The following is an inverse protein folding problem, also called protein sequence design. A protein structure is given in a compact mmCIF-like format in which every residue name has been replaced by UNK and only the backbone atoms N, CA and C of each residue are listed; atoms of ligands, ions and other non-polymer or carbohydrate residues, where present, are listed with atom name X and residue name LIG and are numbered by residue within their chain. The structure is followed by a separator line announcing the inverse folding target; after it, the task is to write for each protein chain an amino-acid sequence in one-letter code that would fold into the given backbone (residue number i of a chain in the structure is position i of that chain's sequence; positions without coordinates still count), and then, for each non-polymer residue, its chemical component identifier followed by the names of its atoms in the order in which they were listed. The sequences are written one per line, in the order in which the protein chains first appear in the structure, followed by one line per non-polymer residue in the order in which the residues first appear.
data_IF_425527613033
#
_entry.id   IF_425527613033
#
_cell.length_a   1.000
_cell.length_b   1.000
_cell.length_c   1.000
_cell.angle_alpha   90.00
_cell.angle_beta   90.00
_cell.angle_gamma   90.00
#
_symmetry.space_group_name_H-M   'P 1'
#
loop_
_entity.id
_entity.type
_entity.pdbx_description
1 polymer ?
#
# COMPACT_ATOMS: atom_id res chain seq x y z
N UNK A 1 -3.45 5.66 -57.78
CA UNK A 1 -2.69 5.01 -57.42
C UNK A 1 -3.43 4.55 -55.70
N UNK A 2 -2.46 3.98 -54.71
CA UNK A 2 -2.92 3.36 -53.52
C UNK A 2 -3.45 4.63 -52.38
N UNK A 3 -4.05 5.01 -51.58
CA UNK A 3 -3.92 5.59 -51.10
C UNK A 3 -2.39 6.23 -49.87
N UNK A 4 -2.25 7.31 -49.31
CA UNK A 4 -1.17 8.19 -48.97
C UNK A 4 -0.03 8.54 -50.03
N UNK A 5 -0.73 7.87 -51.24
CA UNK A 5 0.45 7.72 -52.54
C UNK A 5 -0.50 8.46 -53.92
N UNK A 6 0.28 8.90 -55.00
CA UNK A 6 -0.09 9.92 -55.94
C UNK A 6 0.63 9.21 -57.21
N UNK A 7 -0.03 9.11 -58.40
CA UNK A 7 0.87 9.03 -59.81
C UNK A 7 1.52 10.70 -60.62
N UNK A 8 2.95 10.02 -60.05
CA UNK A 8 3.89 11.29 -60.79
C UNK A 8 4.27 10.84 -62.32
N UNK A 9 4.12 9.65 -62.79
CA UNK A 9 4.06 8.92 -64.16
C UNK A 9 3.08 8.11 -64.32
N UNK A 10 3.12 7.94 -65.73
CA UNK A 10 2.01 6.96 -66.29
C UNK A 10 2.09 5.59 -65.43
N UNK A 11 3.26 5.21 -64.44
CA UNK A 11 3.08 3.93 -64.09
C UNK A 11 3.76 3.57 -62.73
N UNK A 12 4.13 5.00 -62.23
CA UNK A 12 4.72 5.00 -60.82
C UNK A 12 4.07 6.03 -59.62
N UNK A 13 3.54 5.26 -58.68
CA UNK A 13 3.03 5.57 -57.28
C UNK A 13 4.73 6.27 -56.33
N UNK A 14 4.37 7.55 -56.03
CA UNK A 14 5.04 8.19 -54.95
C UNK A 14 4.25 8.64 -53.66
N UNK A 15 4.84 8.45 -52.15
CA UNK A 15 4.42 9.02 -51.17
C UNK A 15 3.80 10.16 -51.34
N UNK A 16 3.03 10.79 -51.00
CA UNK A 16 2.36 11.97 -50.62
C UNK A 16 3.31 13.03 -49.97
N UNK A 17 3.51 14.34 -49.93
CA UNK A 17 4.86 15.07 -49.32
C UNK A 17 4.16 14.95 -47.46
N UNK A 18 5.31 15.34 -46.65
CA UNK A 18 5.26 14.83 -45.58
C UNK A 18 3.89 15.65 -44.81
N UNK A 19 3.25 15.28 -43.79
CA UNK A 19 1.76 15.51 -43.16
C UNK A 19 0.67 15.79 -44.46
N UNK A 20 0.67 14.91 -45.67
CA UNK A 20 -0.33 14.97 -46.37
C UNK A 20 -0.79 13.67 -46.77
N UNK A 21 -1.53 13.44 -47.35
CA UNK A 21 -2.77 11.81 -47.76
C UNK A 21 -3.58 12.03 -48.69
N UNK A 22 -3.86 11.07 -49.35
CA UNK A 22 -4.67 11.10 -50.51
C UNK A 22 -6.21 10.41 -49.62
N UNK A 23 -7.06 10.43 -49.74
CA UNK A 23 -8.30 9.93 -49.14
C UNK A 23 -8.47 8.00 -49.87
N UNK A 24 -8.58 8.39 -51.35
CA UNK A 24 -8.67 7.17 -51.84
C UNK A 24 -7.66 7.26 -53.09
N UNK A 25 -8.02 7.20 -54.30
CA UNK A 25 -6.86 7.38 -55.19
C UNK A 25 -6.50 8.26 -55.70
N UNK A 26 -5.37 8.26 -55.55
CA UNK A 26 -3.97 9.23 -56.23
C UNK A 26 -3.64 9.67 -57.47
N UNK A 27 -4.48 10.38 -58.48
CA UNK A 27 -3.50 10.49 -59.69
C UNK A 27 -3.08 11.44 -60.31
N UNK A 28 -2.88 12.90 -58.98
CA UNK A 28 -2.02 13.75 -59.50
C UNK A 28 -1.39 14.01 -58.01
N UNK A 29 -0.17 14.95 -57.51
CA UNK A 29 0.26 15.28 -57.12
C UNK A 29 -0.77 16.58 -55.95
N UNK A 30 -2.05 17.38 -57.12
CA UNK A 30 -3.05 17.66 -56.15
C UNK A 30 -3.96 17.22 -55.51
N UNK A 31 -3.66 15.45 -55.51
CA UNK A 31 -4.96 15.03 -54.69
C UNK A 31 -4.21 14.80 -52.88
N UNK A 32 -2.68 15.09 -53.15
CA UNK A 32 -2.52 14.81 -51.66
C UNK A 32 -2.63 16.25 -50.62
N UNK A 33 -3.68 15.89 -49.91
CA UNK A 33 -4.55 17.08 -49.59
C UNK A 33 -3.31 16.82 -47.80
N UNK A 34 -3.23 17.99 -47.20
CA UNK A 34 -2.42 18.42 -45.81
C UNK A 34 -3.59 17.63 -44.64
N UNK A 35 -2.67 16.79 -43.77
CA UNK A 35 -3.57 16.24 -43.09
C UNK A 35 -4.26 16.77 -41.50
N UNK A 36 -5.34 16.64 -41.08
CA UNK A 36 -5.19 17.15 -39.66
C UNK A 36 -4.62 17.64 -39.07
N UNK A 37 -4.35 18.81 -38.40
CA UNK A 37 -3.59 19.87 -37.99
C UNK A 37 -2.46 20.41 -38.91
N UNK A 38 -2.39 20.25 -40.04
CA UNK A 38 -1.35 21.15 -41.36
C UNK A 38 -2.25 21.53 -42.15
N UNK A 39 -1.73 22.75 -42.71
CA UNK A 39 -2.34 23.35 -43.75
C UNK A 39 -1.02 23.94 -44.56
N UNK A 40 -1.70 24.23 -45.90
CA UNK A 40 -0.62 24.55 -47.78
C UNK A 40 -1.37 24.36 -48.27
N UNK A 41 -1.02 24.22 -49.41
CA UNK A 41 -1.28 24.45 -51.24
C UNK A 41 -1.55 22.79 -51.16
N UNK A 42 -2.57 22.70 -52.27
CA UNK A 42 -2.66 20.86 -52.38
C UNK A 42 -1.43 20.50 -53.05
N UNK A 43 -0.77 19.45 -52.91
CA UNK A 43 0.28 19.10 -52.88
C UNK A 43 1.52 19.43 -52.16
N UNK A 44 1.28 19.81 -51.19
CA UNK A 44 2.37 20.55 -50.33
C UNK A 44 3.07 22.01 -50.47
N UNK A 45 3.45 22.14 -49.77
CA UNK A 45 4.36 22.03 -48.45
C UNK A 45 3.16 21.89 -47.51
N UNK A 46 3.03 21.02 -46.44
CA UNK A 46 1.97 21.38 -44.91
C UNK A 46 2.80 21.85 -43.89
N UNK A 47 2.35 22.64 -43.38
CA UNK A 47 3.10 23.10 -42.53
C UNK A 47 1.87 23.58 -41.17
N UNK A 48 2.38 22.87 -39.92
CA UNK A 48 1.72 23.43 -38.62
C UNK A 48 0.81 24.96 -38.61
N UNK A 49 -0.27 24.91 -38.49
CA UNK A 49 -0.81 26.17 -38.63
C UNK A 49 -1.62 25.84 -37.34
N UNK A 50 -1.45 25.18 -35.82
CA UNK A 50 -1.82 25.50 -34.20
C UNK A 50 -1.59 24.59 -33.57
N UNK A 51 -0.94 24.98 -32.64
CA UNK A 51 0.17 23.89 -31.72
C UNK A 51 -0.84 23.84 -30.31
N UNK A 52 -0.61 23.13 -29.70
CA UNK A 52 -1.31 22.38 -28.47
C UNK A 52 -0.54 23.47 -27.23
N UNK A 53 -1.09 24.10 -26.34
CA UNK A 53 -0.53 24.80 -24.88
C UNK A 53 0.88 23.74 -24.94
N UNK A 54 1.51 24.37 -24.20
CA UNK A 54 2.32 22.98 -23.47
C UNK A 54 1.45 23.13 -22.08
N UNK A 55 1.31 21.54 -21.40
CA UNK A 55 0.46 21.22 -20.62
C UNK A 55 1.94 21.14 -19.33
N UNK A 56 1.75 22.04 -18.20
CA UNK A 56 2.26 22.28 -16.91
C UNK A 56 2.49 21.14 -16.14
N UNK A 57 3.52 20.62 -15.95
CA UNK A 57 3.44 19.25 -14.46
C UNK A 57 2.93 19.59 -13.39
N UNK A 58 1.88 19.01 -12.76
CA UNK A 58 1.64 19.03 -11.47
C UNK A 58 2.51 18.69 -10.42
N UNK A 59 2.52 19.54 -9.36
CA UNK A 59 3.07 19.20 -8.08
C UNK A 59 3.62 17.93 -7.83
N UNK A 60 4.65 17.76 -7.82
CA UNK A 60 4.79 16.46 -6.70
C UNK A 60 5.06 15.49 -8.41
N UNK A 61 4.82 15.77 -9.11
CA UNK A 61 4.94 14.99 -11.20
C UNK A 61 5.24 15.37 -11.63
N UNK A 62 5.64 14.92 -12.85
CA UNK A 62 5.54 15.54 -14.03
C UNK A 62 4.69 15.17 -15.29
N UNK A 63 4.61 15.42 -16.53
CA UNK A 63 4.13 14.97 -17.89
C UNK A 63 4.56 14.38 -18.83
N UNK A 64 4.61 13.44 -19.39
CA UNK A 64 5.21 12.40 -20.35
C UNK A 64 4.31 12.53 -21.41
N UNK A 65 4.65 13.22 -22.56
CA UNK A 65 3.66 13.77 -23.75
C UNK A 65 4.30 12.78 -25.19
N UNK A 66 3.86 12.15 -25.90
CA UNK A 66 3.76 11.83 -27.27
C UNK A 66 3.12 12.80 -28.54
N UNK A 67 3.77 13.46 -29.11
CA UNK A 67 3.11 13.66 -30.58
C UNK A 67 3.08 12.60 -31.50
N UNK A 68 2.10 12.64 -32.04
CA UNK A 68 1.04 12.29 -33.32
C UNK A 68 1.45 12.62 -34.78
N UNK A 69 2.51 13.32 -34.96
CA UNK A 69 3.10 13.64 -36.41
C UNK A 69 2.05 13.74 -37.46
N UNK A 70 1.21 12.37 -37.71
CA UNK A 70 0.57 12.62 -39.23
C UNK A 70 -0.91 13.40 -38.69
N UNK A 71 -1.39 13.60 -37.38
CA UNK A 71 -2.61 14.33 -37.07
C UNK A 71 -1.75 16.07 -36.22
N UNK A 72 -0.87 15.68 -36.17
CA UNK A 72 -0.38 17.17 -35.00
C UNK A 72 -1.58 16.57 -33.65
N UNK A 73 -1.46 15.54 -32.98
CA UNK A 73 -2.13 15.47 -31.82
C UNK A 73 -1.12 15.19 -31.09
N UNK A 74 -1.14 16.21 -29.69
CA UNK A 74 -0.65 15.42 -28.15
C UNK A 74 -0.94 14.59 -27.54
N UNK A 75 -0.51 13.33 -26.72
CA UNK A 75 -0.92 12.65 -26.21
C UNK A 75 0.10 12.78 -24.94
N UNK A 76 -0.48 13.47 -23.74
CA UNK A 76 -0.04 12.93 -22.40
C UNK A 76 -0.23 12.67 -21.47
N UNK A 77 0.85 11.75 -20.42
CA UNK A 77 0.47 11.53 -19.56
C UNK A 77 1.09 11.72 -18.19
N UNK A 78 0.15 12.26 -17.31
CA UNK A 78 0.83 12.45 -15.93
C UNK A 78 0.96 11.23 -14.81
N UNK A 79 2.43 11.34 -14.69
CA UNK A 79 3.24 10.61 -14.04
C UNK A 79 3.60 11.37 -12.40
N UNK A 80 3.48 10.42 -11.24
CA UNK A 80 3.65 10.88 -10.20
C UNK A 80 5.32 10.48 -9.51
N UNK A 81 6.38 11.69 -8.60
CA UNK A 81 7.51 11.16 -8.07
C UNK A 81 6.94 10.08 -6.80
N UNK A 82 8.07 9.06 -6.78
CA UNK A 82 7.58 7.95 -5.59
C UNK A 82 7.63 8.65 -4.26
N UNK A 83 6.24 8.12 -3.74
CA UNK A 83 5.48 8.66 -2.37
C UNK A 83 4.59 9.57 -3.00
N UNK A 84 4.22 10.05 -4.43
CA UNK A 84 3.30 9.81 -4.45
C UNK A 84 2.26 9.58 -5.74
N UNK A 85 0.65 9.71 -5.77
CA UNK A 85 -0.05 9.15 -6.49
C UNK A 85 -1.03 9.92 -7.28
N UNK A 86 -1.75 9.54 -8.73
CA UNK A 86 -2.99 10.16 -9.00
C UNK A 86 -4.26 9.63 -8.62
N UNK A 87 -4.81 10.61 -7.91
CA UNK A 87 -6.33 10.53 -7.09
C UNK A 87 -7.02 9.98 -8.04
N UNK A 88 -7.18 9.78 -9.42
CA UNK A 88 -7.59 9.44 -10.63
C UNK A 88 -7.38 8.45 -11.00
N UNK A 89 -8.02 7.61 -11.90
CA UNK A 89 -7.50 6.15 -12.54
C UNK A 89 -6.51 6.20 -13.55
N UNK A 90 -5.02 5.79 -13.88
CA UNK A 90 -3.84 5.30 -14.20
C UNK A 90 -3.85 5.61 -15.43
N UNK A 91 -4.79 5.36 -15.92
CA UNK A 91 -5.40 5.30 -17.77
C UNK A 91 -5.93 6.54 -18.79
N UNK A 92 -5.85 7.59 -17.53
CA UNK A 92 -6.46 8.79 -18.06
C UNK A 92 -4.92 9.94 -18.78
N UNK A 93 -5.39 9.53 -19.89
CA UNK A 93 -4.28 10.83 -21.16
C UNK A 93 -5.48 11.90 -21.69
N UNK A 94 -4.20 13.16 -21.22
CA UNK A 94 -4.79 14.28 -21.60
C UNK A 94 -4.34 14.40 -23.38
N UNK A 95 -5.53 14.55 -24.00
CA UNK A 95 -5.72 14.84 -25.85
C UNK A 95 -5.54 16.15 -26.41
N UNK A 96 -4.95 16.84 -26.70
CA UNK A 96 -4.86 18.23 -27.44
C UNK A 96 -4.23 17.94 -29.04
N UNK A 97 -5.27 18.41 -30.01
CA UNK A 97 -5.15 18.35 -31.21
C UNK A 97 -6.55 19.04 -31.94
N UNK A 98 -6.32 18.28 -33.70
CA UNK A 98 -7.55 18.86 -34.45
C UNK A 98 -8.63 18.88 -33.57
N UNK A 99 -9.14 17.65 -33.21
CA UNK A 99 -10.21 17.06 -32.60
C UNK A 99 -10.74 17.86 -31.19
N UNK A 100 -9.70 18.22 -30.41
CA UNK A 100 -10.44 18.79 -29.49
C UNK A 100 -10.29 20.61 -30.03
N UNK A 101 -9.99 21.16 -30.69
CA UNK A 101 -9.56 22.26 -31.23
C UNK A 101 -8.72 22.97 -30.51
N UNK A 102 -7.27 21.98 -30.12
CA UNK A 102 -6.42 22.51 -30.00
C UNK A 102 -6.10 23.26 -28.28
N UNK A 103 -7.08 22.52 -27.80
CA UNK A 103 -7.50 22.90 -26.00
C UNK A 103 -7.12 21.40 -25.52
N UNK A 104 -6.61 21.33 -24.14
CA UNK A 104 -6.80 19.57 -23.47
C UNK A 104 -7.96 19.34 -22.86
N UNK A 105 -7.92 17.89 -23.34
CA UNK A 105 -9.42 17.76 -22.92
C UNK A 105 -10.16 17.87 -21.47
N UNK A 106 -9.10 18.20 -20.34
CA UNK A 106 -9.46 18.28 -19.28
C UNK A 106 -10.10 19.72 -19.31
N UNK A 107 -9.33 20.72 -19.84
CA UNK A 107 -10.02 22.35 -19.95
C UNK A 107 -11.33 22.07 -20.63
N UNK A 108 -11.85 21.32 -21.66
CA UNK A 108 -13.02 20.65 -22.16
C UNK A 108 -14.11 20.07 -21.53
N UNK A 109 -13.54 19.70 -19.99
CA UNK A 109 -15.02 18.71 -19.32
C UNK A 109 -14.58 19.75 -18.46
N UNK A 110 -14.02 21.20 -18.08
CA UNK A 110 -14.70 22.26 -17.20
C UNK A 110 -14.05 21.01 -15.73
N UNK A 111 -12.82 20.24 -15.76
CA UNK A 111 -12.12 19.27 -15.10
C UNK A 111 -10.68 20.03 -14.48
N UNK A 112 -10.39 19.60 -13.07
CA UNK A 112 -9.22 20.03 -13.10
C UNK A 112 -8.34 18.98 -13.47
N UNK A 113 -7.03 19.14 -13.71
CA UNK A 113 -5.87 18.14 -13.85
C UNK A 113 -5.28 17.88 -12.40
N UNK A 114 -6.31 17.28 -12.03
CA UNK A 114 -5.63 17.03 -10.55
C UNK A 114 -4.06 16.66 -10.04
N UNK A 115 -3.81 16.91 -9.62
CA UNK A 115 -2.50 16.87 -9.42
C UNK A 115 -2.25 15.67 -8.18
N UNK A 116 -0.71 15.28 -8.52
CA UNK A 116 -0.15 14.37 -7.76
C UNK A 116 -0.21 14.12 -6.22
N UNK A 117 -1.18 13.70 -5.32
CA UNK A 117 -1.07 13.74 -3.92
C UNK A 117 -0.06 12.78 -3.06
N UNK A 118 0.01 12.90 -2.16
CA UNK A 118 1.07 11.87 -1.74
C UNK A 118 0.07 10.43 -1.32
N UNK A 119 1.10 9.93 -1.98
CA UNK A 119 0.68 8.11 -1.54
C UNK A 119 0.54 7.84 -0.34
N UNK A 120 -1.05 6.68 -0.32
CA UNK A 120 -1.16 7.27 1.41
C UNK A 120 -0.47 6.55 2.22
N UNK A 121 0.84 6.72 2.92
CA UNK A 121 1.41 6.35 4.03
C UNK A 121 2.33 4.87 3.75
N UNK A 122 3.49 4.55 3.76
CA UNK A 122 4.19 2.86 4.01
C UNK A 122 3.43 2.09 5.24
N UNK A 123 2.13 2.15 5.42
CA UNK A 123 1.40 1.28 6.05
C UNK A 123 1.76 1.77 7.97
N UNK A 124 0.74 1.24 8.55
CA UNK A 124 1.29 1.91 9.82
C UNK A 124 1.80 1.06 10.79
N UNK A 125 2.60 1.01 11.63
CA UNK A 125 3.48 -0.19 12.27
C UNK A 125 3.32 0.01 13.58
N UNK A 126 2.77 -1.40 13.97
CA UNK A 126 2.69 -1.49 15.78
C UNK A 126 3.80 -2.35 16.40
N UNK A 127 4.67 -2.67 17.09
CA UNK A 127 5.04 -2.95 18.11
C UNK A 127 4.64 -3.91 19.14
N UNK A 128 4.82 -5.34 19.28
CA UNK A 128 4.24 -6.25 19.97
C UNK A 128 5.42 -7.00 20.49
N UNK A 129 5.19 -7.30 22.23
CA UNK A 129 6.03 -7.72 22.46
C UNK A 129 5.26 -9.51 23.36
N UNK A 130 5.87 -10.39 22.98
CA UNK A 130 5.17 -11.96 23.32
C UNK A 130 6.07 -12.21 24.62
N UNK A 131 6.48 -12.78 25.83
CA UNK A 131 7.63 -13.19 26.70
C UNK A 131 6.76 -14.81 26.98
N UNK A 132 8.07 -15.67 27.43
CA UNK A 132 8.06 -16.76 27.54
C UNK A 132 9.23 -16.96 28.84
N UNK A 133 9.14 -18.09 29.49
CA UNK A 133 10.02 -18.36 30.33
C UNK A 133 10.62 -19.44 30.34
N UNK A 134 12.40 -19.06 30.73
CA UNK A 134 13.51 -20.08 29.56
C UNK A 134 14.56 -20.70 30.85
N UNK A 135 15.06 -21.27 30.92
CA UNK A 135 16.40 -21.69 32.00
C UNK A 135 17.48 -20.77 31.32
N UNK A 136 17.89 -20.93 30.19
CA UNK A 136 18.94 -20.68 30.04
C UNK A 136 19.11 -20.17 28.72
N UNK A 137 18.33 -18.72 28.99
CA UNK A 137 17.87 -18.31 27.30
C UNK A 137 19.49 -17.28 26.51
N UNK A 138 20.47 -16.85 27.36
CA UNK A 138 21.50 -16.33 26.72
C UNK A 138 22.35 -17.73 26.01
N UNK A 139 22.22 -18.53 26.32
CA UNK A 139 22.87 -19.49 25.73
C UNK A 139 21.79 -20.37 24.06
N UNK A 140 21.13 -19.73 23.76
CA UNK A 140 20.30 -19.45 22.43
C UNK A 140 21.23 -19.71 21.48
N UNK A 141 21.24 -20.79 20.61
CA UNK A 141 22.25 -20.29 19.43
C UNK A 141 21.61 -19.72 17.91
N UNK A 142 22.22 -18.97 17.34
CA UNK A 142 21.49 -17.93 16.22
C UNK A 142 20.62 -19.05 15.62
N UNK A 143 21.06 -19.97 15.45
CA UNK A 143 20.25 -21.52 14.41
C UNK A 143 18.53 -21.78 14.96
N UNK A 144 19.01 -21.85 16.29
CA UNK A 144 17.84 -22.30 17.35
C UNK A 144 16.63 -20.61 17.58
N UNK A 145 17.68 -19.70 17.55
CA UNK A 145 16.70 -18.20 17.43
C UNK A 145 16.02 -17.87 16.15
N UNK A 146 16.28 -18.15 15.15
CA UNK A 146 15.61 -18.12 13.60
C UNK A 146 14.15 -19.55 13.97
N UNK A 147 14.71 -20.65 14.20
CA UNK A 147 13.69 -21.62 14.25
C UNK A 147 12.34 -20.91 15.16
N UNK A 148 13.03 -20.43 16.76
CA UNK A 148 11.78 -20.13 17.35
C UNK A 148 11.31 -19.10 16.87
N UNK A 149 11.81 -18.22 15.71
CA UNK A 149 10.77 -16.87 15.28
C UNK A 149 9.78 -17.58 14.01
N UNK A 150 10.78 -18.52 12.93
CA UNK A 150 9.90 -19.26 12.20
C UNK A 150 8.37 -19.76 12.67
N UNK A 151 9.16 -20.60 13.78
CA UNK A 151 8.19 -21.55 14.37
C UNK A 151 6.83 -20.51 15.09
N UNK A 152 7.24 -19.20 15.83
CA UNK A 152 6.49 -18.48 16.23
C UNK A 152 6.14 -17.76 15.39
N UNK A 153 6.26 -16.96 14.11
CA UNK A 153 5.44 -16.33 12.75
C UNK A 153 4.28 -17.97 12.66
N UNK A 154 4.52 -18.69 12.33
CA UNK A 154 3.83 -19.99 12.15
C UNK A 154 2.54 -19.67 12.80
N UNK A 155 2.43 -19.56 13.95
CA UNK A 155 1.72 -19.67 15.04
C UNK A 155 0.74 -18.69 15.24
N UNK A 156 1.31 -17.44 14.58
CA UNK A 156 0.16 -16.38 14.52
C UNK A 156 -0.54 -16.51 13.16
N UNK A 157 0.19 -16.97 11.81
CA UNK A 157 -0.28 -17.20 10.78
C UNK A 157 -1.19 -17.96 10.85
N UNK A 158 -1.19 -18.87 11.37
CA UNK A 158 -2.14 -20.31 11.77
C UNK A 158 -3.43 -19.80 12.70
N UNK A 159 -3.22 -19.00 13.62
CA UNK A 159 -4.39 -18.46 14.36
C UNK A 159 -4.64 -17.38 13.67
N UNK A 160 -4.63 -17.48 12.85
CA UNK A 160 -5.34 -15.68 11.79
C UNK A 160 -5.31 -14.69 11.74
N UNK A 161 -4.21 -14.03 12.71
CA UNK A 161 -3.63 -13.06 13.09
C UNK A 161 -3.14 -12.22 11.38
N UNK A 162 -3.38 -10.99 11.51
CA UNK A 162 -3.61 -10.60 10.28
C UNK A 162 -4.60 -11.05 8.99
N UNK A 163 -5.80 -11.70 9.58
CA UNK A 163 -6.53 -12.27 8.28
C UNK A 163 -7.52 -11.96 9.05
N UNK A 164 -8.66 -11.46 8.12
CA UNK A 164 -10.29 -10.85 8.18
C UNK A 164 -10.65 -11.70 6.95
N UNK A 165 -12.00 -12.65 7.18
CA UNK A 165 -12.97 -13.20 5.74
C UNK A 165 -12.15 -14.05 4.82
N UNK A 166 -10.93 -14.62 5.47
CA UNK A 166 -9.91 -14.92 3.75
C UNK A 166 -9.08 -14.11 3.49
N UNK A 167 -9.09 -12.61 3.65
CA UNK A 167 -8.37 -11.72 3.06
C UNK A 167 -7.26 -11.43 4.12
N UNK A 168 -6.02 -10.80 3.60
CA UNK A 168 -4.32 -10.18 4.56
C UNK A 168 -5.29 -8.97 5.02
N UNK A 169 -5.04 -8.64 5.98
CA UNK A 169 -5.16 -7.47 6.88
C UNK A 169 -4.14 -6.25 7.15
N UNK A 170 -3.54 -6.97 7.48
CA UNK A 170 -1.57 -6.56 7.73
C UNK A 170 -0.35 -7.20 7.59
N UNK A 171 0.65 -7.13 7.69
CA UNK A 171 2.17 -7.85 7.28
C UNK A 171 2.59 -8.37 8.85
N UNK A 172 3.15 -9.28 9.25
CA UNK A 172 3.92 -9.53 10.18
C UNK A 172 5.28 -9.52 9.97
N UNK A 173 5.83 -8.44 10.87
CA UNK A 173 7.40 -7.84 10.32
C UNK A 173 8.36 -9.36 11.00
N UNK A 174 9.61 -9.10 10.95
CA UNK A 174 10.61 -9.68 11.67
C UNK A 174 10.47 -9.71 12.88
N UNK A 175 10.98 -10.94 13.73
CA UNK A 175 11.09 -10.87 15.19
C UNK A 175 12.31 -11.03 15.65
N UNK A 176 12.99 -10.37 16.69
CA UNK A 176 13.56 -10.12 17.19
C UNK A 176 13.44 -11.08 18.87
N UNK A 177 14.33 -11.24 19.31
CA UNK A 177 14.87 -11.94 20.38
C UNK A 177 15.34 -11.19 21.39
N UNK A 178 15.05 -10.95 22.79
CA UNK A 178 15.61 -10.75 23.48
C UNK A 178 15.42 -10.95 24.67
N UNK A 179 16.81 -11.70 26.21
CA UNK A 179 16.57 -12.29 27.11
C UNK A 179 16.98 -10.83 28.09
N UNK A 180 15.83 -11.30 29.06
CA UNK A 180 16.03 -10.72 29.97
C UNK A 180 16.06 -11.05 31.33
N UNK A 181 16.61 -10.44 32.42
CA UNK A 181 16.18 -10.89 34.26
C UNK A 181 14.55 -10.68 34.18
N UNK A 182 14.32 -11.03 35.79
CA UNK A 182 13.28 -10.90 36.06
C UNK A 182 13.19 -9.46 36.63
N UNK A 183 12.75 -8.22 36.06
CA UNK A 183 12.78 -6.93 36.52
C UNK A 183 11.27 -6.61 36.90
N UNK A 184 10.50 -6.93 38.10
CA UNK A 184 9.27 -6.76 38.76
C UNK A 184 9.19 -5.51 38.83
N UNK A 185 9.01 -5.25 37.36
CA UNK A 185 8.62 -3.24 37.35
C UNK A 185 7.63 -2.69 38.04
N UNK A 186 7.06 -3.59 39.53
CA UNK A 186 5.69 -2.93 40.19
C UNK A 186 5.82 -3.35 41.36
N UNK A 187 6.82 -3.78 42.33
CA UNK A 187 6.15 -4.03 43.53
C UNK A 187 7.83 -3.18 44.69
N UNK A 188 7.41 -2.24 45.09
CA UNK A 188 7.91 -1.53 46.16
C UNK A 188 8.08 -2.28 47.59
N UNK A 189 8.26 -3.27 47.92
CA UNK A 189 8.71 -3.75 48.94
C UNK A 189 9.43 -4.97 48.78
N UNK A 190 10.31 -5.08 49.87
CA UNK A 190 11.59 -5.85 50.34
C UNK A 190 11.91 -6.96 50.66
N UNK A 191 11.16 -8.23 50.49
CA UNK A 191 11.17 -9.20 51.00
C UNK A 191 11.32 -10.61 50.06
N UNK A 192 12.73 -11.41 50.78
CA UNK A 192 13.13 -12.48 50.03
C UNK A 192 12.84 -12.94 48.77
N UNK A 193 12.86 -12.90 47.70
CA UNK A 193 12.53 -13.63 46.69
C UNK A 193 13.22 -14.88 46.52
N UNK A 194 12.66 -16.01 46.13
CA UNK A 194 13.31 -17.35 46.40
C UNK A 194 14.18 -16.87 44.68
N UNK A 195 15.04 -17.69 44.39
CA UNK A 195 15.89 -17.13 42.79
C UNK A 195 15.28 -18.07 41.96
N UNK A 196 14.09 -17.53 41.13
CA UNK A 196 13.79 -17.79 39.95
C UNK A 196 14.86 -18.01 38.93
N UNK A 197 15.02 -19.74 38.57
CA UNK A 197 16.50 -19.81 37.49
C UNK A 197 15.72 -19.58 36.39
N UNK A 198 14.42 -18.99 36.24
CA UNK A 198 14.13 -19.02 34.68
C UNK A 198 14.20 -16.97 34.38
N UNK A 199 15.09 -17.02 33.05
CA UNK A 199 15.21 -16.21 32.41
C UNK A 199 14.06 -15.94 31.42
N UNK A 200 13.41 -14.45 31.40
CA UNK A 200 12.42 -14.07 31.10
C UNK A 200 12.97 -13.84 29.34
N UNK A 201 12.85 -14.35 28.31
CA UNK A 201 12.92 -14.31 26.47
C UNK A 201 11.53 -13.86 26.43
N UNK A 202 11.89 -12.33 25.50
CA UNK A 202 11.34 -11.65 25.13
C UNK A 202 11.25 -11.72 23.36
N UNK A 203 10.03 -12.04 23.05
CA UNK A 203 10.12 -11.74 21.11
C UNK A 203 9.01 -10.75 21.05
N UNK A 204 9.97 -9.78 20.18
CA UNK A 204 9.60 -8.56 19.51
C UNK A 204 9.30 -8.60 18.58
N UNK A 205 8.32 -8.20 17.85
CA UNK A 205 7.63 -8.36 16.47
C UNK A 205 6.89 -6.94 16.11
N UNK A 206 6.79 -6.74 14.51
CA UNK A 206 5.96 -5.61 14.44
C UNK A 206 4.55 -6.12 13.44
N UNK A 207 3.76 -5.59 13.87
CA UNK A 207 2.69 -5.39 12.77
C UNK A 207 2.22 -4.35 11.71
N UNK A 208 2.71 -4.27 10.39
CA UNK A 208 2.37 -3.44 9.48
C UNK A 208 1.53 -3.72 8.61
N UNK A 209 0.44 -2.16 8.46
CA UNK A 209 -0.73 -2.42 8.46
C UNK A 209 -0.44 -2.42 6.90
N UNK A 210 -1.33 -3.43 5.53
CA UNK A 210 -0.85 -3.03 4.00
C UNK A 210 -1.48 -1.62 4.02
N UNK A 211 0.15 -1.51 3.05
CA UNK A 211 -0.01 -0.46 2.41
C UNK A 211 -1.29 0.33 1.88
N UNK A 212 -1.68 1.90 2.37
CA UNK A 212 -3.45 2.31 1.80
C UNK A 212 -2.91 3.15 0.40
N UNK A 213 -4.13 3.21 -0.86
CA UNK A 213 -3.43 3.77 -1.72
C UNK A 213 -4.64 4.67 -1.91
N UNK A 214 -4.54 6.18 -1.96
CA UNK A 214 -5.42 6.91 -2.95
C UNK A 214 -5.96 6.88 -4.30
N UNK A 215 -5.56 6.07 -5.06
CA UNK A 215 -6.47 5.67 -6.16
C UNK A 215 -7.78 5.16 -5.90
N UNK A 216 -8.22 4.66 -4.91
CA UNK A 216 -9.67 4.98 -4.63
C UNK A 216 -10.47 5.38 -3.79
N UNK A 217 -10.04 7.19 -3.53
CA UNK A 217 -10.73 8.05 -2.65
C UNK A 217 -11.83 8.36 -3.74
N UNK A 218 -10.97 8.73 -5.02
CA UNK A 218 -12.46 8.58 -5.90
C UNK A 218 -13.33 8.11 -6.00
N UNK A 219 -13.39 6.98 -5.33
CA UNK A 219 -14.91 6.08 -4.95
C UNK A 219 -15.30 6.42 -3.47
N UNK A 220 -15.22 7.08 -2.86
CA UNK A 220 -15.26 7.92 -1.57
C UNK A 220 -15.81 9.08 -1.74
N UNK A 221 -15.28 10.06 -2.53
CA UNK A 221 -15.74 11.40 -2.85
C UNK A 221 -16.75 11.99 -4.37
N UNK A 222 -16.47 10.55 -4.63
CA UNK A 222 -17.34 10.70 -6.00
C UNK A 222 -16.93 11.35 -7.22
N UNK A 223 -17.90 12.65 -7.17
CA UNK A 223 -17.78 13.41 -8.13
C UNK A 223 -16.95 14.83 -7.58
N UNK A 224 -17.15 14.90 -6.20
CA UNK A 224 -16.78 16.69 -6.06
C UNK A 224 -15.17 16.10 -5.14
N UNK A 225 -13.79 16.21 -5.70
CA UNK A 225 -12.96 15.82 -5.49
C UNK A 225 -12.07 17.40 -4.86
N UNK A 226 -12.27 17.96 -3.59
CA UNK A 226 -11.75 18.27 -3.06
C UNK A 226 -10.60 18.20 -2.27
N UNK A 227 -9.78 19.57 -1.94
CA UNK A 227 -8.96 19.31 -0.85
C UNK A 227 -9.47 18.28 0.45
N UNK A 228 -10.85 19.15 0.74
CA UNK A 228 -11.48 18.56 1.89
C UNK A 228 -11.46 17.05 2.16
N UNK A 229 -11.57 16.82 0.50
CA UNK A 229 -12.30 15.71 0.84
C UNK A 229 -10.98 14.56 0.66
N UNK A 230 -10.19 14.96 -0.07
CA UNK A 230 -8.87 14.29 -0.19
C UNK A 230 -8.14 14.20 1.68
N UNK A 231 -8.22 15.00 1.96
CA UNK A 231 -8.22 15.10 3.79
C UNK A 231 -9.13 13.85 4.53
N UNK A 232 -10.00 14.02 4.51
CA UNK A 232 -10.89 13.23 5.24
C UNK A 232 -10.82 11.45 4.36
N UNK A 233 -10.64 10.89 3.32
CA UNK A 233 -10.21 9.90 2.75
C UNK A 233 -9.00 9.13 3.73
N UNK A 234 -7.87 10.55 3.05
CA UNK A 234 -6.42 9.82 4.61
C UNK A 234 -7.12 9.65 5.83
N UNK A 235 -7.76 10.44 6.42
CA UNK A 235 -8.21 9.90 7.97
C UNK A 235 -8.90 8.89 7.89
N UNK A 236 -10.05 8.75 7.13
CA UNK A 236 -10.45 7.39 6.99
C UNK A 236 -9.46 6.31 6.83
N UNK A 237 -8.61 5.93 6.06
CA UNK A 237 -7.95 4.88 5.53
C UNK A 237 -6.93 4.77 6.49
N UNK A 238 -6.56 5.84 7.39
CA UNK A 238 -5.48 5.92 8.05
C UNK A 238 -6.41 4.91 9.78
N UNK A 239 -7.42 5.54 9.72
CA UNK A 239 -8.50 4.74 11.16
C UNK A 239 -8.85 3.33 10.47
N UNK A 240 -8.90 2.96 9.28
CA UNK A 240 -9.31 1.85 8.65
C UNK A 240 -7.94 1.14 9.27
N UNK A 241 -6.39 1.56 8.65
CA UNK A 241 -5.31 0.54 9.24
C UNK A 241 -4.82 0.50 10.54
N UNK A 242 -5.31 1.61 11.49
CA UNK A 242 -5.11 1.71 12.52
C UNK A 242 -6.29 0.32 13.07
N UNK A 243 -7.28 0.54 13.09
CA UNK A 243 -8.58 -0.56 13.48
C UNK A 243 -8.05 -1.62 13.17
N UNK A 244 -7.19 -2.18 11.89
CA UNK A 244 -6.93 -3.17 11.42
C UNK A 244 -5.24 -4.09 11.98
N UNK A 245 -4.87 -3.01 12.54
CA UNK A 245 -3.36 -3.32 13.10
C UNK A 245 -3.87 -3.63 15.13
N UNK A 246 -5.30 -2.79 15.53
CA UNK A 246 -5.99 -2.93 16.91
C UNK A 246 -6.29 -4.53 16.71
N UNK A 247 -7.02 -5.32 15.87
CA UNK A 247 -7.75 -6.39 15.92
C UNK A 247 -6.87 -7.31 15.35
N UNK A 248 -5.56 -7.72 14.76
CA UNK A 248 -4.34 -8.36 14.98
C UNK A 248 -3.92 -8.14 16.80
N UNK A 249 -3.44 -7.32 16.84
CA UNK A 249 -3.39 -7.19 18.21
C UNK A 249 -4.33 -8.02 19.35
N UNK A 250 -5.17 -7.76 19.16
CA UNK A 250 -6.82 -8.39 20.14
C UNK A 250 -6.74 -9.79 19.85
N UNK A 251 -6.19 -10.26 18.75
CA UNK A 251 -6.22 -11.93 18.41
C UNK A 251 -4.63 -12.23 19.20
N UNK A 252 -4.02 -11.09 18.70
CA UNK A 252 -2.56 -12.13 19.48
C UNK A 252 -2.70 -12.17 21.31
N UNK A 253 -3.13 -11.13 21.37
CA UNK A 253 -3.94 -11.41 23.29
C UNK A 253 -4.72 -12.10 23.28
N UNK A 254 -5.71 -12.43 22.32
CA UNK A 254 -6.29 -13.62 23.13
C UNK A 254 -6.02 -14.76 22.66
N UNK A 255 -4.68 -15.04 21.95
CA UNK A 255 -3.97 -16.26 21.76
C UNK A 255 -2.88 -16.33 23.19
N UNK A 256 -1.85 -15.46 23.80
CA UNK A 256 -1.01 -15.29 24.90
C UNK A 256 -1.44 -14.71 26.15
N UNK A 257 -2.69 -14.39 26.26
CA UNK A 257 -3.31 -13.92 27.61
C UNK A 257 -3.84 -14.96 28.16
N UNK A 258 -3.68 -15.18 30.27
CA UNK A 258 -4.24 -16.18 30.43
C UNK A 258 -5.81 -16.14 30.90
N UNK A 259 -6.60 -16.38 30.56
CA UNK A 259 -8.70 -16.31 30.78
C UNK A 259 -8.50 -15.24 32.11
N UNK A 260 -8.91 -14.28 32.18
CA UNK A 260 -9.20 -13.59 33.20
C UNK A 260 -10.61 -14.29 34.11
N UNK A 261 -10.07 -14.78 35.08
CA UNK A 261 -10.74 -15.03 35.97
C UNK A 261 -12.19 -13.92 36.22
N UNK A 262 -13.19 -14.12 35.36
CA UNK A 262 -14.69 -13.23 36.15
C UNK A 262 -14.62 -13.59 37.88
N UNK A 263 -15.09 -12.50 37.80
CA UNK A 263 -15.28 -12.17 39.67
C UNK A 263 -16.52 -13.27 39.98
N UNK A 264 -16.56 -13.80 40.14
CA UNK A 264 -17.37 -14.83 40.76
C UNK A 264 -18.26 -13.67 42.08
N UNK A 265 -19.44 -13.51 41.52
CA UNK A 265 -19.99 -12.71 42.41
C UNK A 265 -20.85 -13.47 43.42
N UNK A 266 -20.23 -13.88 44.66
CA UNK A 266 -20.37 -14.88 45.47
C UNK A 266 -20.28 -13.64 46.70
N UNK A 267 -21.24 -13.68 47.86
CA UNK A 267 -21.83 -13.00 49.00
C UNK A 267 -20.60 -13.87 49.73
N UNK A 268 -19.88 -12.54 50.46
CA UNK A 268 -19.20 -13.23 51.97
C UNK A 268 -19.55 -14.58 52.19
N UNK A 269 -18.78 -15.97 53.03
CA UNK A 269 -18.78 -16.07 53.94
C UNK A 269 -17.18 -16.71 54.16
N UNK A 270 -16.49 -16.30 55.64
CA UNK A 270 -15.12 -16.86 55.39
C UNK A 270 -14.83 -17.83 56.49
N UNK A 271 -13.91 -18.66 55.41
CA UNK A 271 -13.28 -19.58 56.32
C UNK A 271 -12.06 -19.86 55.42
N UNK A 272 -10.78 -19.88 56.32
CA UNK A 272 -9.34 -19.80 55.76
C UNK A 272 -9.18 -21.19 55.11
N UNK A 273 -8.83 -21.26 53.77
CA UNK A 273 -8.51 -22.38 53.33
C UNK A 273 -7.83 -21.38 51.56
N UNK A 274 -6.02 -21.20 52.02
CA UNK A 274 -5.15 -20.84 50.73
C UNK A 274 -6.10 -21.64 49.45
N UNK A 275 -6.15 -21.00 48.61
CA UNK A 275 -6.16 -21.81 47.28
C UNK A 275 -4.88 -21.58 46.69
N UNK A 276 -4.23 -23.07 46.19
CA UNK A 276 -3.20 -22.52 45.38
C UNK A 276 -3.70 -21.69 44.38
N UNK A 277 -2.53 -21.07 43.42
CA UNK A 277 -2.58 -20.39 42.52
C UNK A 277 -2.15 -21.21 41.62
N UNK A 278 -2.99 -21.66 41.21
CA UNK A 278 -2.90 -22.02 39.77
C UNK A 278 -3.29 -21.37 38.61
N UNK A 279 -1.90 -20.76 38.18
CA UNK A 279 -1.88 -19.89 36.71
C UNK A 279 -2.83 -20.93 35.62
N UNK A 280 -3.73 -20.67 35.23
CA UNK A 280 -4.44 -21.05 34.30
C UNK A 280 -3.19 -20.62 33.00
N UNK A 281 -2.85 -22.20 32.29
CA UNK A 281 -1.54 -21.91 31.17
C UNK A 281 -3.13 -21.06 30.15
N UNK A 282 -2.15 -20.02 29.57
CA UNK A 282 -2.74 -19.64 28.12
C UNK A 282 -2.70 -21.07 26.98
N UNK A 283 -3.78 -20.79 26.03
CA UNK A 283 -3.80 -22.24 24.92
C UNK A 283 -2.47 -22.95 24.77
N UNK A 284 -2.68 -24.55 24.59
CA UNK A 284 -2.23 -25.22 24.69
C UNK A 284 -1.37 -25.29 23.06
N UNK A 285 -2.06 -24.28 22.01
CA UNK A 285 -2.32 -24.22 20.75
C UNK A 285 -0.93 -23.19 20.41
N UNK A 286 -0.86 -22.50 21.33
CA UNK A 286 0.41 -21.39 21.54
C UNK A 286 1.75 -21.78 22.00
N UNK A 287 1.98 -23.05 22.33
CA UNK A 287 3.64 -23.25 22.92
C UNK A 287 4.25 -23.64 21.39
N UNK A 288 5.63 -23.23 21.84
CA UNK A 288 6.56 -23.22 20.58
C UNK A 288 7.64 -24.71 20.89
N UNK A 289 7.15 -25.28 19.94
CA UNK A 289 8.21 -26.82 19.97
C UNK A 289 9.14 -26.90 19.30
N UNK A 290 10.59 -26.37 19.54
CA UNK A 290 11.81 -26.83 18.24
C UNK A 290 12.91 -27.77 19.16
N UNK A 291 13.96 -28.25 18.42
CA UNK A 291 14.31 -29.34 18.76
C UNK A 291 15.11 -28.81 20.11
N UNK A 292 14.70 -29.98 21.40
CA UNK A 292 15.52 -29.26 22.66
C UNK A 292 14.76 -28.51 23.63
N UNK A 293 13.30 -27.80 22.94
CA UNK A 293 13.23 -26.58 23.82
C UNK A 293 11.57 -26.98 23.89
N UNK A 294 10.92 -26.75 24.50
CA UNK A 294 9.37 -26.29 25.01
C UNK A 294 9.22 -24.90 25.38
N UNK A 295 8.65 -24.26 24.81
CA UNK A 295 8.33 -22.81 24.96
C UNK A 295 6.69 -22.63 25.82
N UNK A 296 6.17 -22.58 27.32
CA UNK A 296 4.82 -22.26 27.29
C UNK A 296 4.49 -20.46 27.29
N UNK A 297 3.71 -20.23 26.58
CA UNK A 297 3.15 -18.75 26.78
C UNK A 297 2.86 -18.67 28.19
N UNK A 298 3.67 -16.97 28.50
CA UNK A 298 3.55 -16.36 29.84
C UNK A 298 2.73 -15.05 29.93
N UNK A 299 2.80 -13.94 28.96
CA UNK A 299 1.76 -13.20 28.72
C UNK A 299 2.40 -12.14 27.35
N UNK A 300 1.85 -11.50 27.52
CA UNK A 300 1.95 -10.43 26.09
C UNK A 300 2.13 -8.60 26.48
N UNK A 301 2.82 -7.50 26.43
CA UNK A 301 2.90 -6.30 26.47
C UNK A 301 2.57 -6.10 25.03
N UNK A 302 1.86 -4.65 25.20
CA UNK A 302 1.63 -3.63 23.77
C UNK A 302 2.48 -2.26 24.31
N UNK A 303 3.50 -2.06 23.22
CA UNK A 303 3.98 -1.21 23.01
C UNK A 303 3.73 0.29 22.22
N UNK A 304 3.07 1.45 22.64
CA UNK A 304 2.59 2.50 21.81
C UNK A 304 3.61 2.17 20.38
N UNK A 305 2.30 2.94 19.19
CA UNK A 305 2.98 3.42 18.06
C UNK A 305 3.88 4.22 18.24
N UNK A 306 4.89 4.34 16.85
CA UNK A 306 5.37 5.67 16.39
C UNK A 306 4.75 6.44 15.12
#
# INVERSE_FOLDING_TARGET
CPKNTYKATSSTCIPCPVHSSTTSTGNSLKDCRCNAGYSGPTGGPCQVQNSCPTLDPPDNGGVVCVQEASTNTARCQVKCNPGFEHPLQPNVFEECGPNTGWVWTTELADGPLLGCIGALFEGETLEVEVFYFIENCILLTTALQEEISSTFLAILRNNGVCTSNGKETCDIGSTSITCGAEVDDDFEFPFRRKRSTQTRMTIKFALKSLAASAANCSSICGKDITDECLDECENTLRQEANSSLQMAVNKVQSIYSPPTKTPARGTRLKTLAFPRSGFTSPSPDAAISVPGILLKPSGIRKNGAS
#
